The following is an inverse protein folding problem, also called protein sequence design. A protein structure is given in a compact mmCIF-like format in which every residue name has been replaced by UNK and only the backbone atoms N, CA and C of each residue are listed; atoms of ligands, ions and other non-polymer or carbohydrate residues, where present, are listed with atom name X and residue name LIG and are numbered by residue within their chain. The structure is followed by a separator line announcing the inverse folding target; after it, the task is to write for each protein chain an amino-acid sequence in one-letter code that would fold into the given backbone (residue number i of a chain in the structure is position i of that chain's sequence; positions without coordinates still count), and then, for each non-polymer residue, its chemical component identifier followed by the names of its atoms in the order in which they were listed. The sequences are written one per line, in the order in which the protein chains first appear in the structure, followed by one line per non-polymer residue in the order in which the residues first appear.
data_IF_396397378420
#
_entry.id   IF_396397378420
#
_cell.length_a   1.000
_cell.length_b   1.000
_cell.length_c   1.000
_cell.angle_alpha   90.00
_cell.angle_beta   90.00
_cell.angle_gamma   90.00
#
_symmetry.space_group_name_H-M   'P 1'
#
loop_
_entity.id
_entity.type
_entity.pdbx_description
1 polymer ?
#
# COMPACT_ATOMS: atom_id res chain seq x y z
N UNK A 1 35.25 2.69 -25.46
CA UNK A 1 35.54 3.09 -23.98
C UNK A 1 34.81 1.54 -23.05
N UNK A 2 36.05 1.36 -22.43
CA UNK A 2 35.96 -0.06 -21.61
C UNK A 2 34.16 0.48 -20.34
N UNK A 3 33.79 -1.22 -20.27
CA UNK A 3 32.61 -0.62 -19.29
C UNK A 3 33.64 -0.89 -18.13
N UNK A 4 33.00 0.27 -17.33
CA UNK A 4 33.35 0.24 -15.82
C UNK A 4 32.26 0.30 -15.48
N UNK A 5 32.47 -1.10 -14.33
CA UNK A 5 31.19 -1.81 -13.46
C UNK A 5 31.10 -1.38 -12.31
N UNK A 6 29.86 -1.44 -10.95
CA UNK A 6 29.80 -0.06 -10.31
C UNK A 6 30.81 -0.53 -9.36
N UNK A 7 31.29 -1.33 -8.82
CA UNK A 7 32.27 -1.95 -8.02
C UNK A 7 33.73 -0.92 -8.22
N UNK A 8 33.89 -1.03 -9.75
CA UNK A 8 35.61 -0.82 -10.38
C UNK A 8 35.15 1.22 -10.11
N UNK A 9 33.79 1.77 -10.08
CA UNK A 9 33.75 2.71 -10.04
C UNK A 9 33.80 3.38 -8.83
N UNK A 10 32.90 2.70 -7.59
CA UNK A 10 32.92 2.83 -5.94
C UNK A 10 34.56 2.59 -5.56
N UNK A 11 35.19 1.91 -6.54
CA UNK A 11 37.11 1.64 -6.08
C UNK A 11 37.86 2.78 -6.49
N UNK A 12 37.14 3.33 -7.24
CA UNK A 12 38.43 4.65 -7.94
C UNK A 12 38.18 6.21 -6.88
N UNK A 13 36.97 6.32 -6.20
CA UNK A 13 36.35 7.34 -5.84
C UNK A 13 36.95 7.29 -4.39
N UNK A 14 37.89 7.65 -4.23
CA UNK A 14 38.47 7.84 -2.47
C UNK A 14 37.20 8.65 -1.36
N UNK A 15 36.56 8.23 -0.57
CA UNK A 15 35.79 8.29 0.53
C UNK A 15 35.80 9.86 0.81
N UNK A 16 35.52 11.06 -0.12
CA UNK A 16 34.85 11.89 0.43
C UNK A 16 33.12 11.89 0.33
N UNK A 17 32.96 12.16 2.05
CA UNK A 17 31.36 12.12 2.22
C UNK A 17 31.06 13.94 2.05
N UNK A 18 30.40 14.29 0.58
CA UNK A 18 29.66 15.47 1.05
C UNK A 18 28.35 15.60 2.27
N UNK A 19 28.76 16.70 3.08
CA UNK A 19 27.39 16.83 3.65
C UNK A 19 26.56 18.28 3.38
N UNK A 20 25.81 18.13 2.37
CA UNK A 20 24.48 19.05 1.73
C UNK A 20 23.78 19.28 3.17
N UNK A 21 23.89 20.55 3.11
CA UNK A 21 22.55 22.08 3.41
C UNK A 21 21.83 22.10 1.97
N UNK A 22 20.66 21.86 2.33
CA UNK A 22 19.35 22.05 1.13
C UNK A 22 19.14 23.29 2.07
N UNK A 23 19.17 24.28 0.61
CA UNK A 23 18.45 25.89 1.02
C UNK A 23 17.80 25.79 -0.45
N UNK A 24 15.96 26.18 -0.13
CA UNK A 24 14.95 25.57 -1.02
C UNK A 24 14.86 27.21 -1.34
N UNK A 25 15.25 27.29 -2.60
CA UNK A 25 15.16 28.20 -3.69
C UNK A 25 14.42 27.87 -4.92
N UNK A 26 13.29 28.36 -4.79
CA UNK A 26 12.34 28.38 -5.32
C UNK A 26 11.96 29.73 -6.38
N UNK A 27 12.93 29.59 -7.87
CA UNK A 27 12.26 30.62 -8.23
C UNK A 27 11.52 30.35 -9.52
N UNK A 28 10.01 30.99 -8.94
CA UNK A 28 8.69 30.67 -10.26
C UNK A 28 9.32 31.17 -11.36
N UNK A 29 8.95 29.94 -12.11
CA UNK A 29 9.45 29.92 -14.27
C UNK A 29 7.63 29.64 -14.54
N UNK A 30 7.57 30.58 -15.62
CA UNK A 30 6.63 30.82 -16.43
C UNK A 30 5.60 29.59 -16.59
N UNK A 31 4.52 29.74 -16.38
CA UNK A 31 3.13 28.33 -16.62
C UNK A 31 2.97 27.64 -17.91
N UNK A 32 3.93 27.93 -18.77
CA UNK A 32 3.28 27.44 -20.33
C UNK A 32 4.41 27.25 -21.32
N UNK A 33 5.68 27.63 -20.62
CA UNK A 33 7.12 27.04 -21.76
C UNK A 33 7.81 26.03 -20.98
N UNK A 34 7.57 24.99 -21.27
CA UNK A 34 8.82 24.00 -20.91
C UNK A 34 7.69 22.80 -20.13
N UNK A 35 7.00 21.54 -20.72
CA UNK A 35 6.42 20.62 -20.15
C UNK A 35 7.39 19.23 -20.78
N UNK A 36 8.33 19.38 -20.94
CA UNK A 36 9.25 18.25 -21.71
C UNK A 36 11.12 18.99 -21.16
N UNK A 37 11.74 17.63 -20.87
CA UNK A 37 12.59 17.77 -21.03
C UNK A 37 13.47 17.78 -22.20
N UNK A 38 14.13 18.26 -22.76
CA UNK A 38 14.85 18.37 -23.81
C UNK A 38 16.18 19.18 -23.67
N UNK A 39 17.13 18.21 -25.12
CA UNK A 39 18.32 18.87 -24.89
C UNK A 39 18.71 19.00 -26.04
N UNK A 40 20.06 20.40 -26.02
CA UNK A 40 20.04 20.97 -27.36
C UNK A 40 21.97 21.06 -27.78
N UNK A 41 21.98 19.43 -27.13
CA UNK A 41 23.26 18.73 -27.52
C UNK A 41 23.42 18.09 -28.36
N UNK A 42 24.23 18.10 -28.79
CA UNK A 42 24.66 16.60 -30.53
C UNK A 42 24.59 15.32 -29.90
N UNK A 43 25.18 15.25 -28.57
CA UNK A 43 25.11 13.69 -27.94
C UNK A 43 23.86 12.98 -27.27
N UNK A 44 22.61 13.94 -27.24
CA UNK A 44 21.66 13.92 -26.27
C UNK A 44 21.61 13.71 -24.73
N UNK A 45 22.47 14.38 -23.95
CA UNK A 45 23.37 14.27 -22.84
C UNK A 45 22.47 15.34 -22.33
N UNK A 46 21.83 15.29 -20.87
CA UNK A 46 21.50 16.48 -20.19
C UNK A 46 22.31 17.04 -19.39
N UNK A 47 22.22 18.30 -18.90
CA UNK A 47 22.77 19.04 -18.46
C UNK A 47 22.51 19.17 -16.34
N UNK A 48 21.16 19.10 -16.99
CA UNK A 48 20.04 19.23 -16.17
C UNK A 48 19.88 18.03 -15.62
N UNK A 49 19.77 17.98 -14.23
CA UNK A 49 19.45 16.44 -13.44
C UNK A 49 18.22 15.77 -13.76
N UNK A 50 16.97 16.87 -13.88
CA UNK A 50 15.79 16.10 -14.19
C UNK A 50 15.86 15.70 -15.21
N UNK A 51 16.22 16.16 -16.27
CA UNK A 51 16.16 16.18 -17.80
C UNK A 51 16.93 14.84 -17.71
N UNK A 52 17.74 14.39 -17.09
CA UNK A 52 19.18 13.07 -17.08
C UNK A 52 17.91 12.16 -16.28
N UNK A 53 17.56 11.90 -15.07
CA UNK A 53 16.51 11.36 -14.69
C UNK A 53 15.34 11.22 -15.30
N UNK A 54 14.97 12.12 -16.10
CA UNK A 54 13.40 11.57 -16.98
C UNK A 54 13.81 10.76 -17.95
N UNK A 55 14.76 11.18 -18.44
CA UNK A 55 15.86 10.38 -19.77
C UNK A 55 15.91 8.62 -18.98
N UNK A 56 16.39 8.47 -17.78
CA UNK A 56 17.04 7.35 -17.29
C UNK A 56 15.76 6.67 -17.29
N UNK A 57 14.21 7.15 -16.51
CA UNK A 57 13.37 6.71 -16.55
C UNK A 57 12.46 6.47 -17.65
N UNK A 58 12.40 6.95 -19.06
CA UNK A 58 12.12 6.46 -20.20
C UNK A 58 12.73 5.61 -20.60
N UNK A 59 13.83 5.25 -20.67
CA UNK A 59 14.85 3.66 -21.33
C UNK A 59 14.65 2.86 -20.07
N UNK A 60 14.02 2.89 -18.77
CA UNK A 60 14.14 1.86 -17.90
C UNK A 60 12.97 0.72 -18.58
N UNK A 61 13.72 -0.44 -18.33
CA UNK A 61 13.13 -2.11 -19.26
C UNK A 61 12.78 -2.72 -18.06
N UNK A 62 11.52 -2.60 -17.30
CA UNK A 62 11.29 -3.93 -16.64
C UNK A 62 11.70 -5.21 -16.88
N UNK A 63 12.82 -5.83 -16.04
CA UNK A 63 13.20 -7.21 -16.14
C UNK A 63 12.12 -8.37 -16.64
N UNK A 64 10.97 -7.63 -15.54
CA UNK A 64 10.16 -9.18 -15.97
C UNK A 64 8.61 -8.19 -16.08
N UNK A 65 8.85 -7.41 -17.22
CA UNK A 65 7.46 -7.11 -18.06
C UNK A 65 6.93 -7.74 -18.57
N UNK A 66 5.68 -8.44 -18.13
CA UNK A 66 4.47 -8.84 -19.60
C UNK A 66 5.00 -9.39 -21.01
N UNK A 67 5.63 -10.30 -21.49
CA UNK A 67 5.05 -10.49 -23.22
C UNK A 67 4.11 -10.94 -23.51
N UNK A 68 3.41 -10.46 -24.60
CA UNK A 68 2.05 -10.83 -24.94
C UNK A 68 2.24 -12.14 -25.72
N UNK A 69 3.75 -12.37 -26.15
CA UNK A 69 3.85 -13.77 -26.83
C UNK A 69 4.77 -14.83 -25.89
N UNK A 70 4.54 -14.46 -24.77
CA UNK A 70 4.80 -15.70 -23.55
C UNK A 70 4.49 -17.30 -24.36
N UNK A 71 4.72 -18.10 -24.19
CA UNK A 71 3.85 -19.69 -23.80
C UNK A 71 3.54 -19.85 -22.94
N UNK A 72 2.68 -20.87 -22.79
CA UNK A 72 1.51 -21.07 -21.17
C UNK A 72 2.93 -21.81 -20.51
N UNK A 73 3.72 -22.44 -20.86
CA UNK A 73 4.91 -23.14 -19.68
C UNK A 73 5.69 -22.24 -18.97
N UNK A 74 6.11 -21.21 -20.27
CA UNK A 74 6.96 -19.88 -19.51
C UNK A 74 6.10 -18.73 -19.03
N UNK A 75 4.76 -18.84 -19.35
CA UNK A 75 3.98 -17.98 -18.18
C UNK A 75 4.12 -18.38 -16.31
N UNK A 76 3.81 -19.80 -16.24
CA UNK A 76 4.39 -20.42 -15.07
C UNK A 76 5.60 -19.67 -14.36
N UNK A 77 6.90 -19.99 -15.31
CA UNK A 77 8.01 -19.53 -14.38
C UNK A 77 8.31 -18.32 -14.36
N UNK A 78 7.60 -16.94 -15.32
CA UNK A 78 7.38 -15.51 -15.43
C UNK A 78 6.27 -15.03 -14.40
N UNK A 79 5.63 -15.62 -13.43
CA UNK A 79 4.83 -15.59 -12.75
C UNK A 79 4.92 -15.49 -11.03
N UNK A 80 5.65 -16.50 -11.41
CA UNK A 80 6.69 -17.34 -10.26
C UNK A 80 8.01 -15.86 -10.04
N UNK A 81 8.81 -15.90 -10.59
CA UNK A 81 9.33 -15.15 -11.08
C UNK A 81 9.14 -13.42 -10.18
N UNK A 82 7.90 -13.36 -10.90
CA UNK A 82 7.62 -11.95 -10.74
C UNK A 82 6.96 -11.52 -8.93
N UNK A 83 6.52 -12.78 -8.48
CA UNK A 83 5.87 -13.00 -7.25
C UNK A 83 7.18 -12.73 -6.56
N UNK A 84 8.17 -13.74 -6.27
CA UNK A 84 9.56 -13.60 -5.87
C UNK A 84 10.41 -12.52 -6.03
N UNK A 85 10.23 -11.56 -6.86
CA UNK A 85 11.17 -10.58 -7.12
C UNK A 85 9.86 -9.44 -6.23
N UNK A 86 8.63 -9.18 -6.10
CA UNK A 86 7.47 -8.45 -5.41
C UNK A 86 7.80 -8.46 -4.28
N UNK A 87 7.76 -9.83 -3.42
CA UNK A 87 7.99 -10.34 -2.43
C UNK A 87 9.67 -9.58 -1.86
N UNK A 88 10.26 -9.57 -2.51
CA UNK A 88 11.77 -9.25 -1.94
C UNK A 88 11.67 -7.51 -2.07
N UNK A 89 11.07 -7.20 -2.78
CA UNK A 89 10.83 -5.71 -3.25
C UNK A 89 9.76 -5.18 -1.74
N UNK A 90 8.79 -5.99 -1.36
CA UNK A 90 8.28 -5.33 -0.35
C UNK A 90 8.69 -5.06 0.91
N UNK A 91 10.03 -5.65 1.17
CA UNK A 91 10.78 -5.60 2.29
C UNK A 91 9.89 -5.83 3.83
N UNK A 92 9.25 -6.87 3.67
CA UNK A 92 8.65 -7.22 4.90
C UNK A 92 10.00 -7.77 5.86
N UNK A 93 9.60 -7.80 7.08
CA UNK A 93 10.77 -8.17 8.19
C UNK A 93 10.83 -9.71 8.22
N UNK A 94 12.18 -9.55 8.22
CA UNK A 94 12.78 -11.59 8.10
C UNK A 94 12.42 -11.90 9.10
N UNK A 95 12.09 -11.70 10.62
CA UNK A 95 12.07 -12.12 11.78
C UNK A 95 10.81 -11.31 12.33
N UNK A 96 9.62 -11.85 12.85
CA UNK A 96 8.75 -11.43 13.48
C UNK A 96 8.81 -12.43 14.58
N UNK A 97 8.98 -11.61 16.40
CA UNK A 97 8.20 -12.13 17.73
C UNK A 97 6.75 -12.68 17.10
N UNK A 98 6.48 -13.86 17.91
CA UNK A 98 4.97 -14.12 18.26
C UNK A 98 4.16 -12.95 18.44
N UNK A 99 3.57 -12.71 17.78
CA UNK A 99 2.33 -11.61 17.78
C UNK A 99 1.17 -11.80 18.75
N UNK A 100 0.45 -11.03 19.73
CA UNK A 100 -1.23 -11.72 19.92
C UNK A 100 -1.86 -11.92 18.84
N UNK A 101 -2.66 -12.91 19.09
CA UNK A 101 -4.02 -12.68 17.98
C UNK A 101 -5.03 -11.50 17.84
N UNK A 102 -5.80 -11.12 16.77
CA UNK A 102 -6.57 -9.69 16.97
C UNK A 102 -7.96 -10.00 18.24
N UNK A 103 -8.04 -8.97 18.56
CA UNK A 103 -8.95 -8.67 19.90
C UNK A 103 -10.38 -7.54 19.03
N UNK A 104 -11.48 -8.73 19.50
CA UNK A 104 -12.54 -7.62 19.15
C UNK A 104 -12.49 -6.63 20.18
N UNK A 105 -12.68 -5.21 20.51
CA UNK A 105 -13.19 -4.11 20.88
C UNK A 105 -14.35 -4.05 21.37
N UNK A 106 -15.45 -3.89 20.34
CA UNK A 106 -16.77 -4.51 20.28
C UNK A 106 -17.41 -4.31 19.09
N UNK A 107 -18.76 -4.92 19.46
CA UNK A 107 -19.35 -5.18 18.36
C UNK A 107 -21.27 -4.85 18.74
N UNK A 108 -21.89 -4.37 17.65
CA UNK A 108 -22.71 -3.57 17.52
C UNK A 108 -23.94 -4.21 16.37
N UNK A 109 -25.05 -4.35 16.51
CA UNK A 109 -25.88 -4.52 15.84
C UNK A 109 -26.09 -3.36 14.86
N UNK A 110 -26.74 -3.86 13.39
CA UNK A 110 -27.05 -3.10 12.81
C UNK A 110 -28.48 -3.42 11.65
N UNK A 111 -28.96 -3.20 10.95
CA UNK A 111 -30.47 -3.53 10.42
C UNK A 111 -29.58 -4.97 9.00
N UNK A 112 -29.61 -6.34 9.36
CA UNK A 112 -29.26 -7.26 8.71
C UNK A 112 -27.86 -7.67 9.19
N UNK A 113 -27.27 -7.13 9.81
CA UNK A 113 -25.92 -7.59 9.95
C UNK A 113 -25.14 -6.34 11.31
N UNK A 114 -24.11 -7.62 11.78
CA UNK A 114 -23.04 -7.05 13.27
C UNK A 114 -21.71 -6.45 12.74
N UNK A 115 -21.82 -5.26 13.32
CA UNK A 115 -20.84 -4.25 13.24
C UNK A 115 -19.61 -4.24 14.21
N UNK A 116 -18.12 -5.22 13.79
CA UNK A 116 -17.42 -5.07 14.87
C UNK A 116 -16.14 -4.73 14.91
N UNK A 117 -15.96 -3.83 15.53
CA UNK A 117 -14.71 -3.19 15.19
C UNK A 117 -13.09 -4.35 16.20
N UNK A 118 -12.40 -4.42 15.51
CA UNK A 118 -10.72 -5.30 16.31
C UNK A 118 -9.74 -4.19 16.08
N UNK A 119 -8.62 -5.13 16.63
CA UNK A 119 -7.26 -5.13 16.60
C UNK A 119 -6.49 -5.61 16.16
N UNK A 120 -6.26 -5.45 15.29
CA UNK A 120 -4.76 -6.20 14.54
C UNK A 120 -3.31 -6.26 15.38
N UNK A 121 -2.29 -7.00 15.68
CA UNK A 121 -1.26 -6.49 16.14
C UNK A 121 -0.08 -7.39 15.04
N UNK A 122 0.21 -6.44 14.15
CA UNK A 122 0.64 -7.01 12.68
C UNK A 122 2.34 -7.67 13.46
N UNK A 123 3.42 -6.43 14.02
CA UNK A 123 4.15 -6.37 14.30
C UNK A 123 4.95 -5.68 15.91
N UNK A 124 5.81 -5.25 16.42
CA UNK A 124 6.16 -5.04 17.68
C UNK A 124 5.80 -3.47 17.46
N UNK A 125 5.20 -3.20 18.65
CA UNK A 125 4.79 -1.41 18.25
C UNK A 125 3.71 -1.70 17.54
N UNK A 126 3.36 -2.25 16.45
CA UNK A 126 1.90 -1.88 15.75
C UNK A 126 0.99 -2.45 16.26
N UNK A 127 0.02 -1.58 16.31
CA UNK A 127 -1.87 -1.93 16.55
C UNK A 127 -2.37 -1.79 15.42
N UNK A 128 -3.44 -1.91 14.75
CA UNK A 128 -4.16 -1.58 13.51
C UNK A 128 -5.46 -2.23 13.47
N UNK A 129 -6.14 -0.94 13.95
CA UNK A 129 -7.78 -1.30 14.03
C UNK A 129 -8.26 -1.06 12.56
N UNK A 130 -9.20 -2.19 12.38
CA UNK A 130 -9.81 -2.36 11.78
C UNK A 130 -11.63 -2.73 12.18
N UNK A 131 -12.64 -2.67 10.99
CA UNK A 131 -14.26 -3.32 11.09
C UNK A 131 -14.00 -4.41 10.18
N UNK A 132 -14.86 -5.14 10.71
CA UNK A 132 -15.57 -6.68 10.38
C UNK A 132 -17.07 -6.10 10.33
N UNK A 133 -17.78 -6.91 9.19
CA UNK A 133 -19.53 -6.57 9.16
C UNK A 133 -19.80 -8.28 8.83
N UNK A 134 -20.48 -8.33 9.94
CA UNK A 134 -20.93 -9.88 9.71
C UNK A 134 -22.59 -9.75 9.64
N UNK A 135 -23.01 -10.23 8.25
CA UNK A 135 -24.41 -11.01 7.81
C UNK A 135 -24.88 -11.91 8.89
N UNK A 136 -25.89 -11.19 9.00
CA UNK A 136 -27.23 -12.69 9.50
C UNK A 136 -26.79 -13.68 9.23
N UNK A 137 -27.16 -14.59 9.79
CA UNK A 137 -27.26 -16.15 10.21
C UNK A 137 -26.09 -16.71 9.43
N UNK A 138 -25.12 -16.07 9.44
CA UNK A 138 -23.27 -16.74 9.34
C UNK A 138 -23.18 -17.27 10.46
N UNK A 139 -22.29 -18.76 10.06
CA UNK A 139 -22.07 -19.51 11.11
C UNK A 139 -21.06 -20.04 10.54
N UNK A 140 -20.58 -21.29 12.13
CA UNK A 140 -19.72 -22.05 11.56
C UNK A 140 -19.77 -23.49 10.94
N UNK A 141 -21.27 -23.23 10.97
CA UNK A 141 -22.11 -24.18 10.11
C UNK A 141 -22.47 -24.21 8.42
N UNK A 142 -22.44 -22.55 8.42
CA UNK A 142 -22.68 -22.34 7.24
C UNK A 142 -21.97 -20.66 7.30
N UNK A 143 -20.39 -21.22 6.59
CA UNK A 143 -19.64 -19.71 6.34
C UNK A 143 -19.89 -19.29 5.12
N UNK A 144 -19.91 -17.61 5.72
CA UNK A 144 -19.99 -17.04 4.58
C UNK A 144 -18.48 -17.07 3.35
N UNK A 145 -18.34 -16.48 1.77
CA UNK A 145 -17.70 -15.80 1.40
C UNK A 145 -17.16 -14.46 2.24
N UNK A 146 -15.85 -13.99 1.76
CA UNK A 146 -15.54 -13.09 2.50
C UNK A 146 -14.75 -11.96 1.45
N UNK A 147 -14.75 -10.44 2.31
CA UNK A 147 -14.52 -9.38 0.76
C UNK A 147 -13.40 -8.69 1.72
N UNK A 148 -12.32 -8.44 1.76
CA UNK A 148 -11.26 -7.34 2.23
C UNK A 148 -11.11 -6.36 1.42
N UNK A 149 -11.80 -5.33 2.04
CA UNK A 149 -12.01 -3.89 1.35
C UNK A 149 -10.46 -2.78 2.06
N UNK A 150 -10.37 -1.90 0.66
CA UNK A 150 -9.33 -1.16 0.86
C UNK A 150 -10.08 0.37 0.46
N UNK A 151 -9.64 1.35 1.02
CA UNK A 151 -10.24 2.49 0.65
C UNK A 151 -9.34 3.62 -0.18
N UNK A 152 -9.56 4.45 -0.96
CA UNK A 152 -8.66 5.02 -1.73
C UNK A 152 -7.98 6.15 -0.93
N UNK A 153 -6.72 7.01 -1.23
CA UNK A 153 -6.20 7.97 -0.89
C UNK A 153 -6.52 8.24 0.75
N UNK A 154 -7.70 8.79 0.90
CA UNK A 154 -7.60 9.93 2.25
C UNK A 154 -9.47 8.90 2.48
N UNK A 155 -9.71 8.19 2.44
CA UNK A 155 -10.83 7.57 2.84
C UNK A 155 -10.89 6.44 3.87
N UNK A 156 -11.93 6.30 4.94
CA UNK A 156 -11.40 5.75 5.72
C UNK A 156 -12.35 3.72 5.68
N UNK A 157 -11.99 3.40 6.91
CA UNK A 157 -12.43 2.27 6.95
C UNK A 157 -14.27 2.44 7.62
N UNK A 158 -14.58 3.77 8.20
CA UNK A 158 -15.98 3.59 8.51
C UNK A 158 -16.31 4.18 7.53
N UNK A 159 -15.94 5.17 6.01
CA UNK A 159 -16.47 5.48 4.75
C UNK A 159 -16.93 4.29 4.30
N UNK A 160 -15.87 3.18 4.34
CA UNK A 160 -16.30 1.75 3.45
C UNK A 160 -17.55 1.24 4.35
N UNK A 161 -17.24 0.74 5.56
CA UNK A 161 -18.79 1.07 6.08
C UNK A 161 -19.67 1.25 6.23
N UNK A 162 -20.00 2.51 5.49
CA UNK A 162 -21.19 3.53 5.60
C UNK A 162 -21.17 4.04 6.72
N UNK A 163 -20.49 4.18 8.19
CA UNK A 163 -20.73 4.48 8.95
C UNK A 163 -19.95 6.22 9.43
N UNK A 164 -20.21 7.07 10.10
CA UNK A 164 -19.80 8.28 10.17
C UNK A 164 -17.88 8.12 10.09
N UNK A 165 -17.80 9.07 9.86
CA UNK A 165 -15.65 9.31 9.62
C UNK A 165 -16.14 9.80 11.40
N UNK A 166 -14.64 9.61 11.67
CA UNK A 166 -14.53 9.87 12.98
C UNK A 166 -14.04 11.35 12.86
N UNK A 167 -13.59 12.29 13.84
CA UNK A 167 -13.65 13.63 13.83
C UNK A 167 -11.92 13.69 13.87
N UNK A 168 -11.71 13.62 12.76
CA UNK A 168 -10.13 14.20 12.49
C UNK A 168 -10.07 15.83 11.90
N UNK A 169 -10.79 16.43 12.17
CA UNK A 169 -10.41 17.56 12.21
C UNK A 169 -10.16 18.31 10.50
N UNK A 170 -10.22 16.86 9.84
CA UNK A 170 -10.04 17.27 8.60
C UNK A 170 -11.13 16.96 7.45
N UNK A 171 -11.38 18.13 6.54
CA UNK A 171 -12.97 18.07 5.36
C UNK A 171 -12.96 17.32 4.58
N UNK A 172 -13.65 16.77 4.96
CA UNK A 172 -13.95 15.05 4.89
C UNK A 172 -14.52 15.18 3.08
N UNK A 173 -14.46 14.78 2.14
CA UNK A 173 -14.41 14.57 0.84
C UNK A 173 -15.78 13.60 0.61
N UNK A 174 -16.94 14.13 1.02
CA UNK A 174 -18.23 13.36 0.91
C UNK A 174 -18.29 12.87 -1.08
N UNK A 175 -17.80 13.26 -1.88
CA UNK A 175 -17.71 13.38 -3.09
C UNK A 175 -18.06 12.29 -3.46
N UNK A 176 -19.08 11.09 -4.33
CA UNK A 176 -19.42 9.80 -4.46
C UNK A 176 -19.26 8.64 -3.10
N UNK A 177 -19.48 9.17 -1.77
CA UNK A 177 -19.65 8.47 -0.16
C UNK A 177 -20.48 7.42 -0.40
N UNK A 178 -21.43 7.58 -1.07
CA UNK A 178 -22.75 6.75 -1.32
C UNK A 178 -22.27 5.44 -1.82
N UNK A 179 -21.32 5.13 -3.29
CA UNK A 179 -21.32 4.62 -3.83
C UNK A 179 -19.64 4.04 -3.33
N UNK A 180 -19.03 4.29 -2.60
CA UNK A 180 -17.89 4.12 -2.19
C UNK A 180 -18.01 3.02 -1.17
N UNK A 181 -18.78 2.96 -0.54
CA UNK A 181 -19.06 2.17 1.23
C UNK A 181 -18.85 0.11 0.80
N UNK A 182 -17.93 0.54 0.54
CA UNK A 182 -17.85 -0.80 -0.53
C UNK A 182 -18.13 -2.14 0.25
N UNK A 183 -17.54 -2.40 1.55
CA UNK A 183 -17.59 -3.09 3.08
C UNK A 183 -19.46 -3.10 3.17
N UNK A 184 -20.20 -1.79 3.29
CA UNK A 184 -21.53 -1.96 3.17
C UNK A 184 -22.31 -3.06 2.44
N UNK A 185 -21.89 -2.63 1.35
CA UNK A 185 -22.94 -3.23 -0.02
C UNK A 185 -22.27 -4.54 -0.43
N UNK A 186 -21.18 -5.02 0.49
CA UNK A 186 -21.10 -6.57 0.33
C UNK A 186 -21.81 -7.10 1.51
N UNK A 187 -21.78 -6.83 2.88
CA UNK A 187 -22.35 -7.15 3.48
C UNK A 187 -23.91 -7.53 3.65
N UNK A 188 -24.61 -6.61 3.01
CA UNK A 188 -26.26 -6.74 2.26
C UNK A 188 -25.95 -7.28 1.07
N UNK A 189 -24.90 -8.09 0.85
CA UNK A 189 -25.06 -9.05 -0.16
C UNK A 189 -24.46 -10.50 0.38
N UNK A 190 -24.83 -10.91 1.85
CA UNK A 190 -24.77 -11.63 2.71
C UNK A 190 -22.40 -12.05 2.71
N UNK A 191 -22.05 -11.41 2.65
CA UNK A 191 -20.34 -11.74 2.30
C UNK A 191 -19.67 -10.75 3.55
N UNK A 192 -19.09 -11.80 4.26
CA UNK A 192 -18.32 -11.16 5.63
C UNK A 192 -17.00 -9.90 5.08
N UNK A 193 -17.82 -8.54 5.33
CA UNK A 193 -16.54 -8.17 4.69
C UNK A 193 -15.68 -7.32 5.91
N UNK A 194 -14.60 -6.86 5.65
CA UNK A 194 -13.32 -6.25 6.02
C UNK A 194 -13.20 -4.77 5.75
N UNK A 195 -13.26 -3.65 6.41
CA UNK A 195 -12.77 -2.31 6.28
C UNK A 195 -11.68 -2.24 6.99
N UNK A 196 -10.51 -1.99 5.86
CA UNK A 196 -9.20 -1.49 6.15
C UNK A 196 -8.72 0.18 5.96
N UNK A 197 -7.96 0.66 6.87
CA UNK A 197 -7.71 1.82 7.11
C UNK A 197 -5.74 1.93 5.84
N UNK A 198 -5.65 3.16 5.05
CA UNK A 198 -4.21 3.16 4.89
C UNK A 198 -3.18 3.34 5.95
N UNK A 199 -1.88 3.00 6.12
CA UNK A 199 -1.27 3.27 7.02
C UNK A 199 -1.11 5.07 7.12
N UNK A 200 -0.57 5.64 8.30
CA UNK A 200 -0.76 7.41 8.51
C UNK A 200 -1.81 7.68 7.50
N UNK A 201 -2.92 7.29 7.97
CA UNK A 201 -4.44 7.22 7.23
C UNK A 201 -5.62 7.69 8.12
N UNK A 202 -6.45 8.65 8.07
CA UNK A 202 -7.85 8.17 9.59
C UNK A 202 -7.52 7.70 10.64
N UNK A 203 -7.75 6.62 11.18
CA UNK A 203 -7.53 6.76 12.48
C UNK A 203 -5.65 6.05 12.99
N UNK A 204 -4.95 5.67 11.77
CA UNK A 204 -3.85 5.11 12.04
C UNK A 204 -3.01 6.67 11.69
N UNK A 205 -3.98 8.08 11.32
CA UNK A 205 -2.73 9.26 10.77
C UNK A 205 -2.07 9.98 12.22
N UNK A 206 -0.81 10.71 11.91
CA UNK A 206 -0.24 11.36 13.00
C UNK A 206 -0.83 12.85 12.84
N UNK A 207 -0.93 13.30 14.12
CA UNK A 207 -0.95 14.84 14.26
C UNK A 207 1.17 15.48 14.27
N UNK A 208 1.62 14.59 14.46
CA UNK A 208 3.07 15.25 14.47
C UNK A 208 3.68 14.96 13.41
N UNK A 209 2.86 13.69 12.43
CA UNK A 209 4.24 13.63 11.18
C UNK A 209 2.98 13.09 10.04
N UNK A 210 3.74 13.89 8.75
CA UNK A 210 2.13 13.63 7.50
C UNK A 210 2.60 12.44 6.97
N UNK A 211 2.16 11.56 6.10
CA UNK A 211 2.56 10.44 5.16
C UNK A 211 3.55 10.71 4.40
N UNK A 212 3.56 11.89 3.74
CA UNK A 212 5.16 11.72 2.72
C UNK A 212 6.48 11.39 3.93
N UNK A 213 6.61 12.54 5.27
CA UNK A 213 7.41 12.43 5.86
C UNK A 213 7.94 10.49 6.41
N UNK A 214 6.69 10.27 6.77
CA UNK A 214 6.52 8.71 7.57
C UNK A 214 7.37 7.89 6.45
N UNK A 215 6.87 8.19 4.82
CA UNK A 215 7.04 7.00 3.64
C UNK A 215 8.60 7.31 3.28
N UNK A 216 9.24 8.51 3.68
CA UNK A 216 10.78 8.87 3.24
C UNK A 216 11.20 8.53 4.56
N UNK A 217 11.10 8.09 5.91
CA UNK A 217 11.43 7.73 7.13
C UNK A 217 11.52 6.15 6.81
N UNK A 218 10.49 5.56 6.11
CA UNK A 218 10.80 3.68 5.91
C UNK A 218 11.39 3.95 4.83
N UNK A 219 12.13 4.63 4.14
CA UNK A 219 12.93 4.49 2.42
C UNK A 219 14.53 4.22 3.11
N UNK A 220 14.95 5.15 4.16
CA UNK A 220 15.61 5.30 5.25
C UNK A 220 16.28 4.12 6.21
N UNK A 221 15.00 3.31 6.48
CA UNK A 221 14.84 2.20 7.11
C UNK A 221 14.81 0.75 6.40
N UNK A 222 14.94 1.47 4.80
CA UNK A 222 15.23 0.14 4.21
C UNK A 222 14.07 -0.83 3.70
N UNK A 223 12.68 -0.46 4.20
CA UNK A 223 11.24 -0.60 3.72
C UNK A 223 10.52 0.40 3.08
N UNK A 224 9.75 0.44 2.76
CA UNK A 224 8.40 1.31 2.14
C UNK A 224 6.87 1.87 2.68
N UNK A 225 6.34 2.09 2.18
CA UNK A 225 4.74 2.83 2.78
C UNK A 225 3.99 1.27 2.05
N UNK A 226 4.61 1.20 0.26
CA UNK A 226 3.66 -0.24 0.35
C UNK A 226 3.75 -1.57 0.58
N UNK A 227 4.85 -1.71 1.04
CA UNK A 227 5.49 -2.81 2.23
C UNK A 227 4.89 -2.60 3.29
N UNK A 228 5.21 -1.52 3.98
CA UNK A 228 4.66 -1.79 5.31
C UNK A 228 2.58 -1.81 5.18
N UNK A 229 1.62 -1.12 4.18
CA UNK A 229 1.00 -1.52 3.85
C UNK A 229 0.72 -2.49 3.88
N UNK A 230 0.66 -3.34 2.65
CA UNK A 230 0.35 -5.06 2.62
C UNK A 230 0.62 -5.74 3.82
N UNK A 231 2.08 -5.72 4.56
CA UNK A 231 2.23 -6.34 5.68
C UNK A 231 1.18 -6.30 6.51
N UNK A 232 0.49 -5.03 6.94
CA UNK A 232 -0.38 -4.82 8.07
C UNK A 232 -1.73 -5.55 7.59
N UNK A 233 -2.01 -5.37 6.39
CA UNK A 233 -3.50 -6.01 5.85
C UNK A 233 -3.12 -7.46 5.37
N UNK A 234 -2.31 -8.27 5.12
CA UNK A 234 -1.79 -9.47 5.28
C UNK A 234 -2.13 -10.15 6.57
N UNK A 235 -1.29 -9.70 7.34
CA UNK A 235 -2.27 -10.29 8.87
C UNK A 235 -3.36 -10.20 9.58
N UNK A 236 -4.18 -9.36 8.85
CA UNK A 236 -5.79 -9.47 8.81
C UNK A 236 -6.39 -10.29 7.72
N UNK A 237 -5.53 -10.54 6.64
CA UNK A 237 -6.20 -11.07 5.81
C UNK A 237 -5.94 -12.44 6.03
N UNK A 238 -4.94 -13.03 6.63
CA UNK A 238 -4.86 -14.53 7.23
C UNK A 238 -5.33 -14.62 8.66
N UNK A 239 -5.47 -13.39 9.61
CA UNK A 239 -7.11 -13.79 10.33
C UNK A 239 -8.24 -14.20 9.97
N UNK A 240 -8.77 -13.29 9.07
CA UNK A 240 -9.86 -13.95 8.42
C UNK A 240 -9.90 -14.77 7.84
N UNK A 241 -8.98 -15.30 7.77
CA UNK A 241 -9.03 -16.58 6.56
C UNK A 241 -9.56 -17.81 8.08
N UNK A 242 -8.85 -17.70 8.68
CA UNK A 242 -8.72 -18.88 9.74
C UNK A 242 -9.95 -18.53 10.75
N UNK A 243 -10.89 -17.20 10.37
CA UNK A 243 -12.56 -17.52 11.01
C UNK A 243 -13.02 -18.67 10.32
N UNK A 244 -13.95 -19.18 11.75
CA UNK A 244 -15.00 -20.60 11.38
C UNK A 244 -16.11 -20.01 10.77
N UNK A 245 -16.44 -18.64 10.68
CA UNK A 245 -17.52 -17.80 9.74
C UNK A 245 -17.25 -17.47 8.44
N UNK A 246 -15.80 -17.80 8.25
CA UNK A 246 -15.56 -17.32 6.76
C UNK A 246 -15.13 -18.91 5.65
N UNK A 247 -15.80 -18.69 4.39
CA UNK A 247 -14.87 -19.98 3.85
C UNK A 247 -13.56 -19.45 2.94
N UNK A 248 -12.92 -20.08 3.49
CA UNK A 248 -11.28 -19.72 3.60
C UNK A 248 -11.04 -19.88 2.05
N UNK A 249 -11.77 -20.58 1.11
CA UNK A 249 -11.39 -20.87 -0.46
C UNK A 249 -12.23 -19.68 -1.01
N UNK A 250 -13.21 -18.81 -0.64
CA UNK A 250 -14.08 -17.82 -1.06
C UNK A 250 -13.72 -16.73 -0.55
N UNK A 251 -12.63 -15.70 -0.45
CA UNK A 251 -12.31 -14.41 -0.12
C UNK A 251 -11.63 -13.94 -1.35
N UNK A 252 -12.15 -12.56 -1.36
CA UNK A 252 -11.54 -11.74 -2.70
C UNK A 252 -11.28 -10.46 -2.18
N UNK A 253 -10.24 -9.55 -2.43
CA UNK A 253 -10.00 -7.93 -2.05
C UNK A 253 -10.50 -7.51 -3.08
N UNK A 254 -10.90 -6.10 -2.73
CA UNK A 254 -11.33 -4.68 -3.13
C UNK A 254 -10.76 -3.85 -2.97
N UNK A 255 -10.15 -2.72 -4.01
CA UNK A 255 -9.67 -1.56 -3.76
C UNK A 255 -9.30 -1.05 -4.66
#
# INVERSE_FOLDING_TARGET
MSKINRREFVGLIGAGAATGIFTDETTGADNNAGRIYETSRDDGRYVETAGALQSYLKHLNPKLAFNSQITAPDFDSWRTSVRDKLLELMCFPDQIPVQPSPKLLWAEQRDGYELQKWEAYPEPYSVVPFLVLVPEGVSSSSPAPAVMCFPGSTSSKESLAGEPELDTGKPQAKKHWETNRQALHYVKRGFVSVAVDNPATCELASSLQPRSSMAECMLWMGRNYLGLSVFQKASILKWLSERPIVDSNRIATSG
#
